data_IF_863230203239
#
_entry.id   IF_863230203239
#
_cell.length_a   1.000
_cell.length_b   1.000
_cell.length_c   1.000
_cell.angle_alpha   90.00
_cell.angle_beta   90.00
_cell.angle_gamma   90.00
#
_symmetry.space_group_name_H-M   'P 1'
#
loop_
_entity.id
_entity.type
_entity.pdbx_description
1 polymer ?
#
# COMPACT_ATOMS: atom_id res chain seq x y z
N UNK A 1 42.68 -41.31 11.44
CA UNK A 1 41.40 -40.89 10.41
C UNK A 1 41.04 -39.86 10.88
N UNK A 2 41.81 -38.66 10.46
CA UNK A 2 40.88 -37.26 11.18
C UNK A 2 39.58 -37.46 11.04
N UNK A 3 38.59 -36.98 11.85
CA UNK A 3 36.96 -36.91 11.73
C UNK A 3 37.37 -35.27 11.72
N UNK A 4 36.56 -35.32 10.39
CA UNK A 4 36.15 -33.92 9.84
C UNK A 4 34.89 -33.40 10.73
N UNK A 5 35.03 -32.68 11.79
CA UNK A 5 34.45 -32.14 12.29
C UNK A 5 33.37 -31.11 11.30
N UNK A 6 32.37 -31.12 11.16
CA UNK A 6 31.27 -30.51 10.60
C UNK A 6 31.12 -29.15 11.38
N UNK A 7 31.73 -28.21 10.40
CA UNK A 7 31.69 -26.61 11.07
C UNK A 7 30.39 -26.60 11.26
N UNK A 8 30.08 -26.13 12.47
CA UNK A 8 28.26 -25.64 12.51
C UNK A 8 28.15 -24.51 11.60
N UNK A 9 27.53 -24.81 10.76
CA UNK A 9 27.25 -23.25 10.04
C UNK A 9 26.38 -22.24 11.17
N UNK A 10 27.34 -21.70 11.72
CA UNK A 10 26.73 -20.51 12.40
C UNK A 10 25.61 -19.73 11.63
N UNK A 11 24.42 -20.02 11.35
CA UNK A 11 23.74 -19.05 11.12
C UNK A 11 24.03 -17.80 12.00
N UNK A 12 24.76 -16.91 11.53
CA UNK A 12 24.59 -15.90 12.08
C UNK A 12 23.31 -14.95 12.00
N UNK A 13 22.21 -15.46 12.32
CA UNK A 13 21.56 -14.11 12.29
C UNK A 13 21.69 -12.67 12.95
N UNK A 14 22.66 -11.99 12.40
CA UNK A 14 22.87 -11.02 12.52
C UNK A 14 21.51 -10.49 12.37
N UNK A 15 20.91 -9.97 14.21
CA UNK A 15 20.08 -8.94 14.41
C UNK A 15 19.66 -7.30 13.81
N UNK A 16 20.52 -7.21 12.60
CA UNK A 16 20.13 -6.65 11.54
C UNK A 16 19.23 -6.45 10.60
N UNK A 17 17.83 -5.47 10.39
CA UNK A 17 16.80 -4.99 10.06
C UNK A 17 17.33 -6.04 9.04
N UNK A 18 17.04 -7.22 8.72
CA UNK A 18 16.69 -7.67 7.32
C UNK A 18 15.32 -8.06 7.57
N UNK A 19 15.22 -6.79 6.48
CA UNK A 19 13.38 -7.09 5.77
C UNK A 19 13.49 -8.69 5.25
N UNK A 20 12.10 -9.02 5.53
CA UNK A 20 11.85 -10.31 5.00
C UNK A 20 11.93 -10.45 3.51
N UNK A 21 12.29 -11.40 2.98
CA UNK A 21 12.33 -11.83 1.66
C UNK A 21 11.21 -11.18 0.75
N UNK A 22 10.15 -11.66 1.55
CA UNK A 22 8.64 -11.09 1.19
C UNK A 22 8.32 -9.60 0.80
N UNK A 23 9.33 -8.80 2.09
CA UNK A 23 9.04 -7.33 1.77
C UNK A 23 9.66 -6.52 0.81
N UNK A 24 10.71 -7.12 0.31
CA UNK A 24 11.95 -6.98 -1.14
C UNK A 24 10.67 -6.85 -2.09
N UNK A 25 9.99 -8.02 -2.03
CA UNK A 25 9.43 -8.57 -3.26
C UNK A 25 8.02 -7.70 -3.49
N UNK A 26 7.27 -7.53 -2.23
CA UNK A 26 6.37 -6.53 -2.23
C UNK A 26 6.78 -5.21 -2.73
N UNK A 27 7.77 -4.56 -2.24
CA UNK A 27 8.61 -3.08 -2.73
C UNK A 27 8.40 -3.16 -4.32
N UNK A 28 8.90 -4.21 -4.93
CA UNK A 28 9.09 -4.58 -6.15
C UNK A 28 7.88 -4.54 -6.79
N UNK A 29 6.94 -5.38 -6.53
CA UNK A 29 5.26 -5.57 -7.14
C UNK A 29 4.69 -4.05 -6.97
N UNK A 30 4.95 -3.40 -5.42
CA UNK A 30 4.95 -2.30 -5.68
C UNK A 30 4.90 -1.49 -6.39
N UNK A 31 5.88 -1.16 -6.96
CA UNK A 31 6.51 -0.21 -8.23
C UNK A 31 5.70 -0.88 -9.44
N UNK A 32 5.99 -1.77 -9.82
CA UNK A 32 5.23 -2.48 -10.93
C UNK A 32 4.58 -2.04 -11.43
N UNK A 33 3.29 -2.07 -10.70
CA UNK A 33 2.00 -1.54 -10.61
C UNK A 33 1.53 -0.49 -10.74
N UNK A 34 1.97 0.62 -9.54
CA UNK A 34 2.38 1.87 -9.76
C UNK A 34 2.58 2.40 -10.84
N UNK A 35 3.56 1.91 -11.68
CA UNK A 35 4.41 2.38 -13.10
C UNK A 35 3.19 1.79 -13.96
N UNK A 36 2.60 0.64 -13.69
CA UNK A 36 1.67 0.11 -14.96
C UNK A 36 0.59 0.87 -15.08
N UNK A 37 0.16 1.44 -14.01
CA UNK A 37 -1.24 2.34 -13.11
C UNK A 37 -1.49 3.68 -13.90
N UNK A 38 -0.26 4.36 -14.18
CA UNK A 38 -0.30 5.48 -14.89
C UNK A 38 -0.20 5.32 -16.45
N UNK A 39 -0.22 4.21 -16.93
CA UNK A 39 0.06 3.53 -18.68
C UNK A 39 -1.73 3.45 -19.01
N UNK A 40 -2.49 2.82 -17.88
CA UNK A 40 -3.86 2.42 -18.09
C UNK A 40 -4.27 3.77 -18.17
N UNK A 41 -5.12 4.22 -19.78
CA UNK A 41 -6.19 4.84 -19.93
C UNK A 41 -7.28 4.71 -19.28
N UNK A 42 -7.92 4.91 -17.98
CA UNK A 42 -8.78 4.70 -17.40
C UNK A 42 -9.19 5.81 -16.47
N UNK A 43 -10.01 6.73 -16.33
CA UNK A 43 -10.88 7.76 -15.89
C UNK A 43 -10.70 7.05 -14.14
N UNK A 44 -11.04 6.09 -14.20
CA UNK A 44 -11.59 5.71 -12.45
C UNK A 44 -10.20 5.53 -11.90
N UNK A 45 -9.17 5.17 -12.48
CA UNK A 45 -7.95 5.28 -11.89
C UNK A 45 -7.02 6.26 -11.32
N UNK A 46 -7.31 7.42 -12.06
CA UNK A 46 -6.10 8.38 -12.56
C UNK A 46 -6.31 9.16 -10.76
N UNK A 47 -6.84 8.97 -9.68
CA UNK A 47 -6.86 9.45 -8.61
C UNK A 47 -6.28 8.50 -7.74
N UNK A 48 -5.98 7.04 -7.93
CA UNK A 48 -5.72 5.91 -7.20
C UNK A 48 -4.22 6.11 -7.09
N UNK A 49 -3.88 5.48 -5.88
CA UNK A 49 -2.29 5.35 -5.51
C UNK A 49 -2.17 4.04 -4.80
N UNK A 50 -1.81 3.48 -4.80
CA UNK A 50 -1.51 1.59 -4.37
C UNK A 50 -0.26 2.37 -3.22
N UNK A 51 -1.13 2.05 -2.08
CA UNK A 51 -0.23 2.57 -0.85
C UNK A 51 0.93 1.34 -0.34
N UNK A 52 0.22 0.04 -0.34
CA UNK A 52 1.33 -1.30 0.35
C UNK A 52 0.78 -2.42 -0.85
N UNK A 53 1.83 -3.36 -0.74
CA UNK A 53 1.41 -4.68 -1.00
C UNK A 53 1.65 -5.85 -0.21
N UNK A 54 0.85 -6.82 0.56
CA UNK A 54 0.81 -7.72 0.94
C UNK A 54 1.00 -9.13 0.00
N UNK A 55 2.12 -9.81 -0.08
CA UNK A 55 2.77 -10.98 -0.69
C UNK A 55 2.49 -12.16 0.03
N UNK A 56 1.87 -13.41 0.10
CA UNK A 56 1.83 -14.27 1.41
C UNK A 56 3.28 -15.09 0.93
N UNK A 57 4.43 -16.14 1.83
CA UNK A 57 5.46 -16.52 2.09
C UNK A 57 5.41 -17.57 0.52
N UNK A 58 4.11 -17.96 -0.37
CA UNK A 58 4.48 -18.75 -1.23
C UNK A 58 4.35 -17.89 -2.67
N UNK A 59 4.24 -16.50 -2.34
CA UNK A 59 3.69 -15.67 -3.81
C UNK A 59 2.58 -16.58 -4.37
N UNK A 60 1.54 -17.23 -3.62
CA UNK A 60 0.14 -17.39 -4.24
C UNK A 60 -0.86 -16.02 -4.11
N UNK A 61 -0.86 -15.13 -3.76
CA UNK A 61 -1.30 -14.32 -3.53
C UNK A 61 -0.66 -12.56 -3.00
N UNK A 62 -1.35 -11.62 -3.95
CA UNK A 62 -0.72 -10.21 -3.60
C UNK A 62 -2.01 -9.26 -3.00
N UNK A 63 -2.23 -8.89 -2.13
CA UNK A 63 -2.84 -7.77 -1.48
C UNK A 63 -2.52 -6.68 -1.92
N UNK A 64 -3.32 -5.62 -2.94
CA UNK A 64 -2.75 -4.57 -3.18
C UNK A 64 -3.85 -3.53 -2.75
N UNK A 65 -3.00 -2.81 -2.00
CA UNK A 65 -3.86 -2.08 -0.89
C UNK A 65 -3.71 -0.26 -1.46
N UNK A 66 -4.86 0.41 -1.57
CA UNK A 66 -4.70 1.69 -2.27
C UNK A 66 -6.09 2.72 -1.76
N UNK A 67 -5.49 3.59 -1.95
CA UNK A 67 -6.18 4.98 -1.53
C UNK A 67 -6.78 5.62 -2.93
N UNK A 68 -7.70 6.56 -2.94
CA UNK A 68 -8.15 7.44 -3.88
C UNK A 68 -8.43 8.67 -3.14
N UNK A 69 -8.05 9.83 -3.92
CA UNK A 69 -8.45 11.13 -3.48
C UNK A 69 -10.03 11.20 -3.49
N UNK A 70 -10.93 10.49 -4.28
CA UNK A 70 -12.19 10.34 -4.67
C UNK A 70 -12.92 9.94 -3.14
N UNK A 71 -11.89 9.26 -2.37
CA UNK A 71 -12.20 8.41 -1.07
C UNK A 71 -13.54 7.30 -1.04
N UNK A 72 -14.11 6.88 0.04
CA UNK A 72 -14.28 5.97 0.11
C UNK A 72 -16.01 5.34 -1.15
N UNK A 73 -16.59 6.76 -1.74
CA UNK A 73 -17.41 6.81 -2.92
C UNK A 73 -16.91 6.33 -3.40
N UNK A 74 -15.82 6.30 -4.36
CA UNK A 74 -15.40 6.00 -5.81
C UNK A 74 -15.16 4.38 -5.38
N UNK A 75 -14.84 3.50 -4.37
CA UNK A 75 -14.48 2.14 -4.09
C UNK A 75 -14.94 1.58 -5.31
N UNK A 76 -16.56 1.44 -5.30
CA UNK A 76 -16.82 0.39 -6.41
C UNK A 76 -16.57 0.24 -7.71
N UNK A 77 -16.11 1.77 -8.31
CA UNK A 77 -15.79 1.87 -9.77
C UNK A 77 -14.08 1.44 -9.64
N UNK A 78 -13.58 2.27 -8.77
CA UNK A 78 -12.14 1.11 -8.76
C UNK A 78 -12.09 0.48 -8.66
N UNK A 79 -12.44 -0.45 -7.78
CA UNK A 79 -12.59 -2.03 -7.71
C UNK A 79 -12.88 -2.51 -9.00
N UNK A 80 -14.10 -2.42 -9.44
CA UNK A 80 -14.32 -2.70 -10.90
C UNK A 80 -13.37 -2.69 -11.95
N UNK A 81 -12.44 -1.00 -12.17
CA UNK A 81 -11.55 -0.88 -13.23
C UNK A 81 -10.50 -1.22 -12.37
N UNK A 82 -9.68 -2.06 -11.60
CA UNK A 82 -9.15 -2.37 -10.66
C UNK A 82 -9.14 -3.90 -11.50
N UNK A 83 -10.13 -4.55 -11.46
CA UNK A 83 -10.62 -6.02 -11.71
C UNK A 83 -10.64 -6.17 -13.22
N UNK A 84 -10.77 -5.57 -14.05
CA UNK A 84 -10.90 -5.51 -15.74
C UNK A 84 -9.37 -5.12 -16.08
N UNK A 85 -8.55 -4.49 -15.20
CA UNK A 85 -7.30 -4.25 -15.44
C UNK A 85 -6.16 -5.51 -15.09
N UNK A 86 -6.88 -6.53 -14.30
CA UNK A 86 -6.07 -7.20 -13.26
C UNK A 86 -5.06 -8.24 -13.86
N UNK A 87 -5.53 -8.70 -15.21
CA UNK A 87 -4.51 -9.64 -16.19
C UNK A 87 -3.68 -8.40 -16.90
N UNK A 88 -4.18 -7.61 -16.95
CA UNK A 88 -2.57 -6.52 -17.91
C UNK A 88 -1.43 -6.04 -16.61
N UNK A 89 -2.51 -6.09 -15.14
CA UNK A 89 -0.90 -5.82 -14.04
C UNK A 89 -0.61 -6.88 -13.86
N UNK A 90 -1.15 -8.27 -13.86
CA UNK A 90 -0.33 -9.58 -13.83
C UNK A 90 0.59 -9.88 -14.75
N UNK A 91 0.30 -9.11 -16.01
CA UNK A 91 0.83 -9.66 -17.11
C UNK A 91 2.59 -9.15 -17.12
N UNK A 92 2.39 -7.61 -16.86
CA UNK A 92 3.60 -6.70 -16.33
C UNK A 92 4.68 -7.55 -15.14
N UNK A 93 3.69 -7.64 -14.45
CA UNK A 93 4.39 -8.47 -13.23
C UNK A 93 4.89 -9.61 -13.62
N UNK A 94 4.43 -10.58 -14.31
CA UNK A 94 5.43 -11.67 -14.83
C UNK A 94 6.63 -11.26 -15.92
N UNK A 95 6.27 -10.22 -16.28
CA UNK A 95 7.55 -9.80 -17.32
C UNK A 95 8.71 -9.26 -17.03
N UNK A 96 8.87 -8.74 -15.44
CA UNK A 96 9.94 -7.88 -15.42
C UNK A 96 10.25 -8.71 -13.74
N UNK A 97 9.44 -9.51 -13.43
CA UNK A 97 9.74 -10.39 -12.22
C UNK A 97 10.26 -11.86 -12.67
N UNK A 98 10.70 -11.86 -12.35
CA UNK A 98 11.73 -14.02 -12.94
C UNK A 98 11.49 -14.97 -11.77
N UNK A 99 9.97 -15.23 -11.18
CA UNK A 99 8.88 -15.59 -10.53
C UNK A 99 8.85 -17.24 -11.13
N UNK A 100 8.51 -18.07 -10.89
CA UNK A 100 7.76 -19.63 -11.58
C UNK A 100 6.69 -19.18 -11.53
N UNK A 101 5.87 -18.11 -10.94
CA UNK A 101 4.68 -17.98 -10.55
C UNK A 101 3.85 -16.72 -10.70
N UNK A 102 3.10 -15.65 -11.07
CA UNK A 102 2.64 -14.41 -10.46
C UNK A 102 1.53 -14.71 -9.63
N UNK A 103 1.50 -13.89 -8.55
CA UNK A 103 0.56 -13.55 -7.46
C UNK A 103 -0.36 -13.33 -8.37
N UNK A 104 -1.44 -14.09 -7.71
CA UNK A 104 -3.08 -13.81 -7.73
C UNK A 104 -3.17 -12.11 -6.93
N UNK A 105 -3.81 -10.98 -8.01
CA UNK A 105 -4.00 -9.64 -7.60
C UNK A 105 -5.39 -9.77 -6.72
N UNK A 106 -5.52 -9.37 -5.67
CA UNK A 106 -6.27 -8.57 -4.70
C UNK A 106 -6.52 -6.90 -4.52
N UNK A 107 -7.30 -6.41 -4.61
CA UNK A 107 -7.54 -4.95 -4.67
C UNK A 107 -8.08 -4.65 -3.52
N UNK A 108 -7.39 -4.02 -2.56
CA UNK A 108 -8.54 -3.56 -1.27
C UNK A 108 -8.02 -2.39 -1.10
N UNK A 109 -9.41 -1.51 -0.46
CA UNK A 109 -9.20 0.45 0.33
C UNK A 109 -7.79 -0.25 1.45
N UNK A 110 -7.57 0.78 1.65
CA UNK A 110 -6.33 1.06 2.65
C UNK A 110 -6.76 1.83 3.85
N UNK A 111 -7.59 0.96 4.61
CA UNK A 111 -8.66 1.47 5.73
C UNK A 111 -7.68 2.05 6.90
N UNK A 112 -6.04 1.85 7.13
CA UNK A 112 -5.33 2.17 7.53
C UNK A 112 -4.98 3.62 7.49
N UNK A 113 -4.63 4.08 6.25
CA UNK A 113 -4.15 5.20 5.77
C UNK A 113 -5.77 6.21 5.63
N UNK A 114 -6.79 5.44 5.52
CA UNK A 114 -8.23 6.15 5.34
C UNK A 114 -8.10 6.76 7.17
N UNK A 115 -8.03 5.78 7.95
CA UNK A 115 -8.80 5.86 9.15
C UNK A 115 -7.92 7.15 9.90
N UNK A 116 -6.04 7.18 9.68
CA UNK A 116 -5.10 8.02 9.83
C UNK A 116 -5.64 9.25 9.36
N UNK A 117 -6.08 9.86 7.81
CA UNK A 117 -6.45 10.62 7.20
C UNK A 117 -8.12 11.70 7.84
N UNK A 118 -8.79 10.58 8.38
CA UNK A 118 -9.99 10.95 9.00
C UNK A 118 -9.74 11.29 10.38
N UNK A 119 -8.80 10.92 11.11
CA UNK A 119 -8.47 11.47 12.64
C UNK A 119 -7.48 12.99 12.06
N UNK A 120 -6.93 13.15 11.02
CA UNK A 120 -5.89 14.61 10.82
C UNK A 120 -6.93 15.73 10.74
N UNK A 121 -7.96 14.87 9.64
CA UNK A 121 -9.16 16.19 9.60
C UNK A 121 -10.19 16.35 10.35
N UNK A 122 -10.41 15.30 11.40
CA UNK A 122 -10.90 15.86 12.53
C UNK A 122 -10.07 16.38 13.38
N UNK A 123 -8.90 16.25 13.70
CA UNK A 123 -8.03 17.09 14.55
C UNK A 123 -8.36 19.25 14.13
N UNK A 124 -7.68 18.79 12.66
CA UNK A 124 -7.97 20.50 11.75
C UNK A 124 -8.87 20.88 12.46
N UNK A 125 -10.10 20.30 12.23
CA UNK A 125 -11.27 20.89 12.24
C UNK A 125 -11.65 21.59 13.67
N UNK A 126 -11.12 20.51 14.80
CA UNK A 126 -11.21 20.93 15.56
C UNK A 126 -10.33 22.16 16.33
N UNK A 127 -9.37 21.99 15.73
CA UNK A 127 -7.84 23.44 15.88
C UNK A 127 -9.02 24.60 14.91
N UNK A 128 -9.88 24.48 14.10
CA UNK A 128 -10.33 25.59 13.41
C UNK A 128 -11.76 26.26 13.87
N UNK A 129 -12.30 25.75 14.58
CA UNK A 129 -13.22 25.47 15.66
C UNK A 129 -12.83 26.38 16.61
N UNK A 130 -11.64 25.75 17.89
CA UNK A 130 -11.07 26.44 18.88
C UNK A 130 -10.56 27.88 18.27
N UNK A 131 -9.82 27.71 16.80
CA UNK A 131 -9.15 29.34 16.92
C UNK A 131 -10.16 30.37 16.20
N UNK A 132 -11.60 29.43 15.91
CA UNK A 132 -12.85 30.45 15.75
C UNK A 132 -13.47 30.82 16.95
N UNK A 133 -13.44 30.19 17.80
CA UNK A 133 -14.34 30.31 19.35
C UNK A 133 -13.53 31.82 20.24
N UNK A 134 -12.55 31.77 19.98
CA UNK A 134 -11.32 33.21 20.56
C UNK A 134 -11.85 34.23 19.54
N UNK A 135 -12.47 34.53 19.07
CA UNK A 135 -12.61 35.86 17.98
C UNK A 135 -13.98 36.31 18.58
N UNK A 136 -14.45 35.27 19.64
CA UNK A 136 -16.32 35.95 19.58
C UNK A 136 -16.37 36.60 20.77
N UNK A 137 -15.43 36.47 21.95
CA UNK A 137 -15.93 37.01 23.38
C UNK A 137 -15.34 38.18 23.40
N UNK A 138 -15.06 38.99 22.77
CA UNK A 138 -14.55 40.42 22.72
C UNK A 138 -15.94 41.81 22.50
N UNK A 139 -17.12 41.18 23.14
CA UNK A 139 -17.88 42.19 23.33
C UNK A 139 -18.31 42.63 24.87
N UNK A 140 -16.81 43.86 24.77
CA UNK A 140 -17.14 44.41 26.15
C UNK A 140 -18.33 45.51 26.30
N UNK A 141 -18.83 45.23 27.15
CA UNK A 141 -19.68 45.87 27.70
C UNK A 141 -19.32 47.04 28.20
N UNK A 142 -19.51 48.01 27.77
CA UNK A 142 -19.29 49.63 27.97
C UNK A 142 -20.01 50.07 29.29
#
# INVERSE_FOLDING_TARGET
>A
MAARGRRPSSSRSSGGHRYPRSARVSETLREIIADELVRIDDERLVLVTVTQIEVDNELNRAIVFYDSLVGPEGDDDILAALGEHRVRLQSSIARQIRAKKTPILIFRPDDVIRSAERIEELLRRSRESDAGSDTGSDTGAG
#
